data_IF_154143350200
#
_entry.id   IF_154143350200
#
_cell.length_a   1.000
_cell.length_b   1.000
_cell.length_c   1.000
_cell.angle_alpha   90.00
_cell.angle_beta   90.00
_cell.angle_gamma   90.00
#
_symmetry.space_group_name_H-M   'P 1'
#
loop_
_entity.id
_entity.type
_entity.pdbx_description
1 polymer ?
#
# COMPACT_ATOMS: atom_id res chain seq x y z
N UNK A 1 5.57 -14.16 22.01
CA UNK A 1 6.93 -13.64 22.11
C UNK A 1 6.86 -12.06 21.47
N UNK A 2 8.13 -11.81 21.07
CA UNK A 2 8.20 -10.39 21.13
C UNK A 2 7.98 -9.92 19.86
N UNK A 3 7.40 -9.04 19.05
CA UNK A 3 6.75 -8.67 17.83
C UNK A 3 8.32 -7.83 17.05
N UNK A 4 8.91 -8.50 15.99
CA UNK A 4 9.82 -8.07 15.38
C UNK A 4 9.72 -6.51 14.58
N UNK A 5 9.10 -6.53 13.26
CA UNK A 5 8.07 -5.27 12.64
C UNK A 5 6.85 -5.92 12.60
N UNK A 6 6.10 -4.78 12.40
CA UNK A 6 4.56 -4.31 11.77
C UNK A 6 4.85 -3.83 10.80
N UNK A 7 4.39 -4.00 9.59
CA UNK A 7 4.97 -3.77 8.02
C UNK A 7 2.74 -3.18 7.30
N UNK A 8 2.76 -2.75 7.56
CA UNK A 8 1.36 -1.63 6.91
C UNK A 8 1.73 -1.27 5.25
N UNK A 9 0.75 -0.80 4.97
CA UNK A 9 0.34 -0.01 3.54
C UNK A 9 -0.04 1.86 4.08
N UNK A 10 0.36 2.34 2.91
CA UNK A 10 -0.22 4.01 3.15
C UNK A 10 -1.63 4.15 2.78
N UNK A 11 -2.36 2.74 3.05
CA UNK A 11 -3.82 3.26 2.30
C UNK A 11 -4.82 4.37 3.77
N UNK A 12 -4.38 4.48 4.61
CA UNK A 12 -5.30 5.84 5.10
C UNK A 12 -4.07 6.33 6.43
N UNK A 13 -4.32 7.52 6.39
CA UNK A 13 -2.93 8.26 7.10
C UNK A 13 -2.82 7.83 8.38
N UNK A 14 -1.60 7.29 8.81
CA UNK A 14 -1.08 7.22 10.28
C UNK A 14 -0.86 8.29 11.02
N UNK A 15 -1.55 8.96 11.94
CA UNK A 15 -0.85 10.81 12.76
C UNK A 15 0.56 10.08 13.49
N UNK A 16 1.39 10.86 13.74
CA UNK A 16 2.90 11.05 14.02
C UNK A 16 2.80 10.44 15.78
N UNK A 17 1.60 10.71 16.60
CA UNK A 17 1.74 10.19 17.99
C UNK A 17 1.31 8.04 17.42
N UNK A 18 0.80 7.86 16.75
CA UNK A 18 0.88 6.55 16.13
C UNK A 18 1.61 5.99 15.72
N UNK A 19 2.89 6.37 15.30
CA UNK A 19 4.07 6.07 14.83
C UNK A 19 5.16 5.03 15.72
N UNK A 20 5.59 4.20 15.30
CA UNK A 20 6.80 3.19 16.26
C UNK A 20 7.64 2.86 15.76
N UNK A 21 8.60 2.65 16.14
CA UNK A 21 10.22 2.01 15.85
C UNK A 21 10.18 0.98 15.02
N UNK A 22 8.83 -0.16 15.56
CA UNK A 22 9.02 -0.62 14.77
C UNK A 22 7.54 -0.98 13.42
N UNK A 23 7.25 0.01 13.36
CA UNK A 23 6.28 0.21 11.94
C UNK A 23 6.96 0.62 10.68
N UNK A 24 6.86 -0.23 9.81
CA UNK A 24 7.06 0.28 8.46
C UNK A 24 5.78 0.40 7.73
N UNK A 25 5.72 1.38 6.79
CA UNK A 25 5.22 1.73 6.26
C UNK A 25 4.91 1.48 4.60
N UNK A 26 4.59 0.84 3.63
CA UNK A 26 4.56 0.60 2.49
C UNK A 26 3.83 1.55 1.49
N UNK A 27 4.83 2.23 0.65
CA UNK A 27 3.70 2.88 -0.70
C UNK A 27 3.14 1.87 -1.42
N UNK A 28 1.86 2.23 -1.68
CA UNK A 28 1.45 1.05 -2.92
C UNK A 28 0.80 2.10 -3.61
N UNK A 29 1.17 3.60 -3.83
CA UNK A 29 0.73 4.45 -4.92
C UNK A 29 1.47 4.08 -6.32
N UNK A 30 2.08 2.97 -6.68
CA UNK A 30 2.37 3.01 -7.89
C UNK A 30 1.58 1.80 -8.28
N UNK A 31 1.02 0.71 -7.57
CA UNK A 31 -0.22 -0.47 -7.75
C UNK A 31 -1.74 0.37 -7.78
N UNK A 32 -1.56 1.47 -7.28
CA UNK A 32 -2.94 2.34 -7.45
C UNK A 32 -3.08 3.31 -8.89
N UNK A 33 -1.45 3.65 -8.91
CA UNK A 33 -1.72 4.53 -10.38
C UNK A 33 -1.68 3.41 -12.06
N UNK A 34 -1.29 2.46 -11.39
CA UNK A 34 -1.55 1.16 -12.53
C UNK A 34 -2.99 0.90 -12.57
N UNK A 35 -3.85 0.80 -11.29
CA UNK A 35 -4.93 -0.05 -11.44
C UNK A 35 -6.17 1.67 -12.45
N UNK A 36 -5.85 2.55 -12.24
CA UNK A 36 -6.76 3.95 -12.68
C UNK A 36 -6.05 3.81 -14.03
N UNK A 37 -4.73 3.52 -14.45
CA UNK A 37 -4.11 3.48 -15.88
C UNK A 37 -5.05 2.44 -16.56
N UNK A 38 -5.52 1.34 -15.63
CA UNK A 38 -5.80 0.20 -16.44
C UNK A 38 -7.01 0.74 -16.49
N UNK A 39 -8.17 0.63 -15.97
CA UNK A 39 -9.61 1.05 -15.91
C UNK A 39 -9.74 2.62 -16.91
N UNK A 40 -8.87 3.49 -17.27
CA UNK A 40 -8.89 4.47 -18.00
C UNK A 40 -8.64 3.98 -19.72
N UNK A 41 -7.80 3.00 -19.89
CA UNK A 41 -7.18 2.27 -20.94
C UNK A 41 -8.49 0.76 -21.13
N UNK A 42 -9.72 1.12 -20.53
CA UNK A 42 -10.45 -0.50 -20.93
C UNK A 42 -9.58 -1.82 -20.55
N UNK A 43 -8.86 -1.99 -19.95
CA UNK A 43 -7.73 -2.65 -19.86
C UNK A 43 -8.37 -3.65 -18.32
N UNK A 44 -7.86 -4.87 -18.26
CA UNK A 44 -8.73 -5.89 -16.94
C UNK A 44 -7.58 -4.99 -15.75
N UNK A 45 -7.65 -5.00 -14.68
CA UNK A 45 -7.30 -4.72 -13.47
C UNK A 45 -6.97 -6.18 -12.91
N UNK A 46 -7.32 -7.21 -13.23
CA UNK A 46 -7.21 -8.63 -12.91
C UNK A 46 -5.86 -8.95 -13.29
N UNK A 47 -4.87 -8.19 -14.40
CA UNK A 47 -3.96 -8.52 -14.70
C UNK A 47 -2.64 -7.33 -13.76
N UNK A 48 -3.16 -7.01 -13.12
CA UNK A 48 -2.14 -6.75 -12.12
C UNK A 48 -1.82 -7.26 -10.85
N UNK A 49 -2.04 -8.24 -10.85
CA UNK A 49 -1.92 -9.54 -9.73
C UNK A 49 -2.05 -11.34 -10.43
N UNK A 50 -1.14 -10.76 -11.79
CA UNK A 50 -1.11 -12.43 -12.23
C UNK A 50 0.90 -11.69 -12.39
#
# INVERSE_FOLDING_TARGET
APIEEVTVTNTIRIPDEKQFEKLKVLSIASLMAKAIGYEHSNQSVSSLFD
#
